data_IF_937309050322
#
_entry.id   IF_937309050322
#
_cell.length_a   1.000
_cell.length_b   1.000
_cell.length_c   1.000
_cell.angle_alpha   90.00
_cell.angle_beta   90.00
_cell.angle_gamma   90.00
#
_symmetry.space_group_name_H-M   'P 1'
#
loop_
_entity.id
_entity.type
_entity.pdbx_description
1 polymer ?
#
# COMPACT_ATOMS: atom_id res chain seq x y z
N UNK A 1 3.38 8.35 13.67
CA UNK A 1 3.48 8.47 12.36
C UNK A 1 3.11 6.96 11.59
N UNK A 2 2.41 6.96 10.47
CA UNK A 2 2.10 5.95 9.84
C UNK A 2 3.34 5.56 8.85
N UNK A 3 3.93 5.29 8.67
CA UNK A 3 5.04 5.00 7.65
C UNK A 3 4.62 4.84 6.42
N UNK A 4 3.04 3.75 6.11
CA UNK A 4 2.68 3.79 4.71
C UNK A 4 1.09 4.29 5.19
N UNK A 5 0.88 5.35 4.09
CA UNK A 5 -0.36 5.93 3.81
C UNK A 5 -0.94 6.01 2.84
N UNK A 6 -2.64 6.22 2.73
CA UNK A 6 -2.73 6.10 1.53
C UNK A 6 -2.09 7.05 0.39
N UNK A 7 -2.32 6.62 -0.93
CA UNK A 7 -1.22 7.20 -2.15
C UNK A 7 0.05 6.66 -1.97
N UNK A 8 0.43 6.13 -1.42
CA UNK A 8 1.79 5.84 -1.44
C UNK A 8 1.87 4.37 -2.43
N UNK A 9 2.96 4.18 -2.76
CA UNK A 9 3.41 3.10 -3.98
C UNK A 9 4.37 2.44 -2.67
N UNK A 10 3.72 0.68 -3.03
CA UNK A 10 4.26 -0.16 -2.21
C UNK A 10 4.63 -1.29 -3.25
N UNK A 11 5.59 -2.20 -2.31
CA UNK A 11 5.36 -3.44 -3.07
C UNK A 11 5.31 -4.82 -2.12
N UNK A 12 4.89 -5.89 -2.58
CA UNK A 12 4.31 -6.99 -2.16
C UNK A 12 5.63 -7.65 -1.81
N UNK A 13 5.68 -8.06 -0.48
CA UNK A 13 7.30 -8.92 0.29
C UNK A 13 6.70 -10.04 0.43
N UNK A 14 5.96 -10.55 0.18
CA UNK A 14 5.10 -12.01 0.49
C UNK A 14 3.45 -12.50 -0.09
N UNK A 15 3.02 -13.92 -0.28
CA UNK A 15 1.69 -14.22 -0.49
C UNK A 15 1.76 -14.83 -2.01
N UNK A 16 1.01 -14.67 -2.42
CA UNK A 16 0.66 -15.05 -3.79
C UNK A 16 1.18 -13.88 -5.16
N UNK A 17 1.04 -12.62 -4.66
CA UNK A 17 1.14 -11.09 -5.52
C UNK A 17 2.65 -11.15 -4.73
N UNK A 18 3.98 -11.52 -4.45
CA UNK A 18 4.99 -11.11 -4.16
C UNK A 18 5.90 -10.66 -5.31
N UNK A 19 6.05 -9.20 -5.52
CA UNK A 19 6.86 -9.00 -6.21
C UNK A 19 6.32 -7.52 -7.12
N UNK A 20 4.25 -7.78 -6.87
CA UNK A 20 3.79 -7.02 -7.17
C UNK A 20 3.99 -5.45 -6.63
N UNK A 21 3.85 -4.88 -7.83
CA UNK A 21 3.33 -3.07 -6.56
C UNK A 21 2.34 -2.24 -6.95
N UNK A 22 1.41 -1.13 -5.90
CA UNK A 22 0.56 -0.69 -6.29
C UNK A 22 0.46 0.57 -5.47
N UNK A 23 -0.55 1.32 -5.64
CA UNK A 23 -0.63 2.05 -4.91
C UNK A 23 -1.87 1.96 -3.62
N UNK A 24 -1.28 2.36 -2.81
CA UNK A 24 -2.13 2.05 -1.53
C UNK A 24 -3.75 2.96 -2.07
N UNK A 25 -4.88 2.46 -1.69
CA UNK A 25 -6.47 2.78 -1.81
C UNK A 25 -6.41 3.16 -0.34
N UNK A 26 -6.02 2.66 0.82
CA UNK A 26 -6.92 2.84 2.40
C UNK A 26 -5.76 1.90 2.79
N UNK A 27 -5.93 2.42 4.26
CA UNK A 27 -5.50 1.64 4.91
C UNK A 27 -5.93 1.87 6.69
N UNK A 28 -6.03 0.70 7.03
CA UNK A 28 -6.92 0.24 8.23
C UNK A 28 -6.05 0.38 9.28
N UNK A 29 -5.50 0.90 10.37
CA UNK A 29 -4.60 1.00 11.21
C UNK A 29 -4.82 0.06 12.33
N UNK A 30 -5.86 0.11 12.71
CA UNK A 30 -6.19 -0.75 13.91
C UNK A 30 -6.54 -2.19 13.19
N UNK A 31 -6.45 -2.69 12.19
CA UNK A 31 -6.97 -4.16 11.63
C UNK A 31 -4.92 -4.60 11.46
N UNK A 32 -4.12 -3.22 10.94
CA UNK A 32 -3.04 -3.30 10.61
C UNK A 32 -3.10 -4.05 8.97
N UNK A 33 -3.89 -3.44 8.16
CA UNK A 33 -3.79 -4.08 7.05
C UNK A 33 -4.87 -2.42 5.89
N UNK A 34 -4.05 -2.65 4.88
CA UNK A 34 -4.40 -1.54 3.72
C UNK A 34 -4.99 -2.08 2.48
N UNK A 35 -5.55 -1.43 1.69
CA UNK A 35 -6.30 -2.01 0.36
C UNK A 35 -4.98 -1.45 -0.52
N UNK A 36 -4.75 -2.57 -1.56
CA UNK A 36 -3.63 -1.74 -2.45
C UNK A 36 -4.20 -2.14 -4.10
N UNK A 37 -3.90 -1.16 -4.83
CA UNK A 37 -4.83 -1.58 -6.15
C UNK A 37 -3.60 -2.58 -6.92
N UNK A 38 -4.80 -3.73 -7.21
CA UNK A 38 -4.61 -4.15 -8.35
C UNK A 38 -3.90 -5.73 -7.57
N UNK A 39 -3.75 -5.36 -6.06
CA UNK A 39 -2.93 -6.55 -5.37
C UNK A 39 -4.03 -7.59 -4.44
N UNK A 40 -3.65 -8.49 -4.50
CA UNK A 40 -4.97 -9.55 -3.65
C UNK A 40 -6.16 -9.37 -3.80
N UNK A 41 -5.97 -9.33 -5.25
CA UNK A 41 -7.71 -9.38 -5.70
C UNK A 41 -8.53 -10.40 -5.53
N UNK A 42 -9.88 -10.55 -4.71
CA UNK A 42 -10.50 -11.47 -5.00
C UNK A 42 -11.53 -11.44 -5.39
N UNK A 43 -12.22 -12.96 -5.87
CA UNK A 43 -13.58 -13.15 -7.50
C UNK A 43 -14.59 -12.93 -5.88
N UNK A 44 -15.64 -12.43 -6.15
CA UNK A 44 -17.16 -12.78 -4.97
C UNK A 44 -18.03 -12.71 -5.71
N UNK A 45 -18.68 -13.85 -6.19
CA UNK A 45 -20.08 -13.90 -6.44
C UNK A 45 -20.86 -12.87 -5.74
N UNK A 46 -21.43 -12.26 -6.44
CA UNK A 46 -22.43 -10.82 -5.89
C UNK A 46 -24.25 -11.17 -6.39
N UNK A 47 -25.14 -11.42 -5.26
CA UNK A 47 -26.41 -11.87 -5.27
C UNK A 47 -26.93 -10.38 -6.29
N UNK A 48 -28.10 -10.75 -7.48
CA UNK A 48 -28.01 -9.39 -8.14
C UNK A 48 -30.03 -9.03 -6.87
N UNK A 49 -29.64 -8.05 -7.29
CA UNK A 49 -30.54 -6.74 -6.35
C UNK A 49 -31.02 -5.76 -6.93
N UNK A 50 -32.13 -5.16 -6.28
CA UNK A 50 -32.32 -4.10 -7.11
C UNK A 50 -31.64 -2.59 -7.98
N UNK A 51 -31.05 -2.78 -7.02
CA UNK A 51 -29.87 -1.85 -7.91
C UNK A 51 -28.01 -2.18 -8.24
N UNK A 52 -27.99 -3.44 -8.60
CA UNK A 52 -27.37 -3.89 -9.20
C UNK A 52 -27.54 -5.59 -9.74
N UNK A 53 -26.89 -5.52 -10.87
CA UNK A 53 -27.01 -7.02 -11.38
C UNK A 53 -26.36 -8.15 -10.61
N UNK A 54 -26.53 -9.13 -10.65
CA UNK A 54 -25.57 -10.21 -9.83
C UNK A 54 -24.43 -10.21 -10.76
N UNK A 55 -23.54 -11.31 -10.45
CA UNK A 55 -21.90 -11.98 -10.78
C UNK A 55 -21.09 -11.83 -10.21
N UNK A 56 -19.91 -12.22 -10.90
CA UNK A 56 -18.70 -11.80 -10.34
C UNK A 56 -18.04 -10.80 -10.56
N UNK A 57 -17.41 -10.13 -9.52
CA UNK A 57 -16.49 -9.17 -9.39
C UNK A 57 -15.62 -9.58 -8.96
N UNK A 58 -14.64 -8.66 -9.41
CA UNK A 58 -12.96 -8.78 -8.56
C UNK A 58 -12.78 -7.56 -7.79
N UNK A 59 -11.92 -7.67 -6.55
CA UNK A 59 -11.80 -6.48 -6.12
C UNK A 59 -10.68 -6.83 -5.05
N UNK A 60 -10.10 -5.78 -4.57
CA UNK A 60 -9.23 -5.68 -3.58
C UNK A 60 -9.29 -6.15 -2.29
N UNK A 61 -8.90 -7.07 -2.08
CA UNK A 61 -9.00 -7.61 -0.23
C UNK A 61 -8.12 -7.20 0.69
N UNK A 62 -8.25 -6.78 2.04
CA UNK A 62 -7.35 -6.14 3.01
C UNK A 62 -6.00 -7.16 2.96
N UNK A 63 -4.46 -6.86 2.69
CA UNK A 63 -3.34 -7.37 2.97
C UNK A 63 -2.94 -6.75 4.29
N UNK A 64 -1.83 -7.51 5.08
CA UNK A 64 -1.85 -7.14 5.71
C UNK A 64 -0.24 -6.33 6.04
N UNK A 65 0.23 -5.05 6.41
CA UNK A 65 0.77 -4.01 5.98
C UNK A 65 2.23 -4.88 6.53
N UNK A 66 2.57 -5.77 7.11
CA UNK A 66 3.75 -6.75 7.36
C UNK A 66 4.22 -7.18 6.08
N UNK A 67 3.48 -7.46 5.20
CA UNK A 67 3.36 -8.32 3.86
C UNK A 67 3.45 -7.11 2.87
N UNK A 68 3.64 -5.80 2.98
CA UNK A 68 4.08 -4.96 2.21
C UNK A 68 5.10 -3.85 3.02
N UNK A 69 6.05 -3.36 1.68
CA UNK A 69 7.18 -2.46 2.23
C UNK A 69 6.87 -1.15 0.64
N UNK A 70 7.12 -0.03 1.47
CA UNK A 70 7.23 0.97 0.65
C UNK A 70 8.15 0.89 -0.74
N UNK A 71 8.12 1.32 -1.90
CA UNK A 71 8.77 1.32 -2.96
C UNK A 71 9.42 2.84 -2.82
N UNK A 72 10.73 2.41 -3.02
CA UNK A 72 11.87 3.84 -3.01
C UNK A 72 11.97 4.39 -4.27
N UNK A 73 11.56 6.10 -3.97
CA UNK A 73 10.92 6.61 -4.97
C UNK A 73 12.23 6.25 -6.33
N UNK A 74 13.55 6.11 -5.87
CA UNK A 74 14.74 6.15 -6.53
C UNK A 74 14.80 5.10 -7.58
N UNK A 75 13.95 3.85 -7.43
CA UNK A 75 14.38 2.63 -8.21
C UNK A 75 13.01 1.54 -8.33
N UNK A 76 12.12 2.05 -7.27
CA UNK A 76 10.75 1.11 -6.94
C UNK A 76 11.03 -0.04 -6.00
N UNK A 77 12.17 -0.05 -5.82
CA UNK A 77 12.18 -1.61 -5.08
C UNK A 77 11.87 -1.16 -3.89
N UNK A 78 11.55 -2.66 -2.88
CA UNK A 78 11.06 -2.21 -1.70
C UNK A 78 11.94 -1.43 -0.34
N UNK A 79 11.89 -0.42 0.14
CA UNK A 79 12.52 -0.07 1.19
C UNK A 79 12.14 0.51 2.65
N UNK A 80 13.01 0.52 3.73
CA UNK A 80 12.51 0.85 4.93
C UNK A 80 12.25 2.24 5.15
N UNK A 81 11.07 2.54 5.89
CA UNK A 81 11.02 4.08 5.79
C UNK A 81 11.65 4.23 7.00
N UNK A 82 12.72 5.46 7.12
CA UNK A 82 12.61 6.87 8.35
C UNK A 82 12.15 7.73 8.64
N UNK A 83 12.43 8.23 9.33
CA UNK A 83 12.15 10.19 9.55
C UNK A 83 13.24 10.64 9.67
N UNK A 84 13.37 11.81 8.70
CA UNK A 84 14.57 13.37 9.50
C UNK A 84 13.77 14.23 9.40
N UNK A 85 14.13 15.26 10.22
CA UNK A 85 13.57 16.84 10.34
C UNK A 85 14.21 17.68 9.41
N UNK A 86 13.17 18.45 8.51
CA UNK A 86 13.80 19.69 7.42
C UNK A 86 14.12 20.53 8.62
N UNK A 87 14.96 21.46 8.08
CA UNK A 87 15.02 22.86 8.45
C UNK A 87 14.11 23.59 9.30
N UNK A 88 12.48 23.44 8.35
CA UNK A 88 11.99 24.16 9.29
C UNK A 88 11.05 23.46 10.61
N UNK A 89 11.74 22.12 10.62
CA UNK A 89 10.95 21.84 12.12
C UNK A 89 10.32 20.48 11.73
N UNK A 90 9.82 20.48 10.26
CA UNK A 90 8.90 19.64 9.77
C UNK A 90 9.37 18.00 9.64
N UNK A 91 8.82 17.02 9.79
CA UNK A 91 8.98 15.25 9.84
C UNK A 91 8.51 15.40 8.76
N UNK A 92 9.69 14.45 8.04
CA UNK A 92 9.34 13.70 6.73
C UNK A 92 9.83 12.57 6.38
N UNK A 93 9.03 11.48 5.68
CA UNK A 93 9.70 10.17 5.33
C UNK A 93 10.48 10.05 4.65
N UNK A 94 11.63 8.78 5.10
CA UNK A 94 12.45 8.89 4.22
C UNK A 94 13.00 7.56 3.63
N UNK A 95 13.50 7.16 2.54
CA UNK A 95 13.74 5.94 1.91
C UNK A 95 15.06 5.46 2.37
N UNK A 96 15.19 4.46 3.26
CA UNK A 96 16.44 4.00 4.34
C UNK A 96 17.40 3.78 2.73
N UNK A 97 16.71 3.16 1.90
CA UNK A 97 17.65 2.25 0.89
C UNK A 97 18.60 3.33 -0.05
N UNK A 98 17.99 4.50 0.00
CA UNK A 98 18.46 5.44 -1.18
C UNK A 98 18.64 6.95 -0.21
N UNK A 99 18.10 6.89 0.60
CA UNK A 99 18.27 8.35 1.12
C UNK A 99 17.49 9.54 0.80
N UNK A 100 16.87 8.81 -0.17
CA UNK A 100 15.71 9.98 -0.90
C UNK A 100 14.66 10.00 0.19
N UNK A 101 13.61 11.45 0.13
CA UNK A 101 12.86 11.76 0.81
C UNK A 101 11.91 11.45 0.01
N UNK A 102 10.75 11.14 0.61
CA UNK A 102 9.33 9.95 -0.32
C UNK A 102 8.25 11.34 0.08
N UNK A 103 8.25 12.22 0.91
CA UNK A 103 7.51 13.29 1.25
C UNK A 103 7.80 14.50 1.10
N UNK A 104 9.03 14.66 0.32
CA UNK A 104 10.01 15.52 0.03
C UNK A 104 9.13 16.53 -1.32
#
# INVERSE_FOLDING_TARGET
MQKIRKGDKVVVLAGKDKGRSGEVLSVQPKEDTALVRGVNMIRRHQKQSQSQEGGIITKEAPIQLSNIALADPKDGKPTRVGFIFQKDGKKVRVAKRSGVEIDG
#
